data_IF_660023147261
#
_entry.id   IF_660023147261
#
_cell.length_a   1.000
_cell.length_b   1.000
_cell.length_c   1.000
_cell.angle_alpha   90.00
_cell.angle_beta   90.00
_cell.angle_gamma   90.00
#
_symmetry.space_group_name_H-M   'P 1'
#
loop_
_entity.id
_entity.type
_entity.pdbx_description
1 polymer ?
#
# COMPACT_ATOMS: atom_id res chain seq x y z
N UNK A 1 22.15 -40.33 -25.39
CA UNK A 1 22.63 -41.63 -25.40
C UNK A 1 21.24 -43.02 -24.73
N UNK A 2 20.87 -43.75 -25.75
CA UNK A 2 20.03 -44.06 -26.11
C UNK A 2 19.98 -45.62 -25.83
N UNK A 3 19.74 -46.50 -24.98
CA UNK A 3 19.85 -47.63 -24.86
C UNK A 3 18.47 -48.62 -25.53
N UNK A 4 19.00 -49.24 -26.07
CA UNK A 4 18.32 -50.21 -26.42
C UNK A 4 18.48 -51.59 -26.08
N UNK A 5 17.61 -52.16 -25.46
CA UNK A 5 17.50 -53.70 -24.16
C UNK A 5 16.74 -54.73 -25.70
N UNK A 6 17.89 -55.49 -26.64
CA UNK A 6 17.09 -56.68 -27.05
C UNK A 6 17.44 -57.87 -25.90
N UNK A 7 16.56 -58.58 -26.12
CA UNK A 7 16.31 -59.99 -25.43
C UNK A 7 16.75 -61.02 -26.46
N UNK A 8 17.63 -61.99 -26.26
CA UNK A 8 17.85 -63.36 -26.67
C UNK A 8 17.49 -64.58 -26.36
N UNK A 9 16.24 -65.02 -27.35
CA UNK A 9 15.82 -66.11 -26.78
C UNK A 9 16.55 -67.08 -27.78
N UNK A 10 17.17 -68.39 -27.08
CA UNK A 10 17.86 -69.27 -28.40
C UNK A 10 16.85 -70.54 -28.88
N UNK A 11 16.92 -70.46 -30.19
CA UNK A 11 16.49 -71.43 -30.94
C UNK A 11 16.84 -71.44 -32.68
N UNK A 12 17.79 -72.36 -32.64
CA UNK A 12 18.74 -72.14 -33.98
C UNK A 12 16.92 -72.44 -35.16
N UNK A 13 18.00 -72.08 -36.55
CA UNK A 13 17.13 -72.33 -37.66
C UNK A 13 18.03 -71.60 -39.11
N UNK A 14 18.83 -72.33 -39.68
CA UNK A 14 19.20 -72.66 -41.10
C UNK A 14 19.38 -70.77 -41.74
N UNK A 15 20.77 -70.31 -41.39
CA UNK A 15 21.08 -69.55 -42.92
C UNK A 15 20.78 -69.88 -44.16
N UNK A 16 20.06 -68.65 -44.65
CA UNK A 16 19.60 -68.58 -46.35
C UNK A 16 20.54 -67.72 -46.45
N UNK A 17 21.50 -67.35 -47.35
CA UNK A 17 21.65 -66.02 -47.89
C UNK A 17 20.73 -65.52 -48.75
N UNK A 18 19.96 -64.57 -48.74
CA UNK A 18 19.52 -64.26 -49.76
C UNK A 18 20.12 -62.44 -49.84
N UNK A 19 21.30 -62.47 -51.14
CA UNK A 19 21.45 -61.86 -51.72
C UNK A 19 20.39 -60.49 -52.29
N UNK A 20 19.64 -60.01 -51.37
CA UNK A 20 19.01 -58.80 -51.70
C UNK A 20 19.91 -57.41 -51.91
N UNK A 21 20.94 -57.39 -52.63
CA UNK A 21 20.81 -56.49 -53.68
C UNK A 21 20.18 -55.87 -54.10
N UNK A 22 18.76 -54.90 -53.49
CA UNK A 22 18.42 -54.06 -53.65
C UNK A 22 17.85 -53.01 -52.59
N UNK A 23 18.49 -51.93 -52.67
CA UNK A 23 17.68 -50.99 -51.82
C UNK A 23 18.33 -50.20 -50.31
N UNK A 24 19.43 -50.28 -50.55
CA UNK A 24 20.07 -49.36 -49.22
C UNK A 24 20.01 -47.72 -49.64
N UNK A 25 19.48 -47.45 -50.83
CA UNK A 25 18.81 -46.21 -51.08
C UNK A 25 17.60 -45.95 -50.54
N UNK A 26 16.62 -46.99 -50.23
CA UNK A 26 15.31 -47.02 -49.35
C UNK A 26 15.22 -46.39 -48.33
N UNK A 27 15.74 -47.47 -47.58
CA UNK A 27 16.28 -47.41 -45.58
C UNK A 27 16.46 -46.48 -45.44
N UNK A 28 17.39 -45.45 -46.06
CA UNK A 28 18.45 -44.49 -45.83
C UNK A 28 17.04 -43.28 -45.79
N UNK A 29 16.67 -42.85 -47.14
CA UNK A 29 15.49 -42.09 -47.74
C UNK A 29 14.38 -41.68 -46.21
N UNK A 30 14.02 -43.01 -45.97
CA UNK A 30 12.77 -43.39 -44.80
C UNK A 30 13.51 -43.02 -43.11
N UNK A 31 14.44 -43.25 -42.79
CA UNK A 31 15.71 -42.89 -42.21
C UNK A 31 15.79 -41.15 -41.96
N UNK A 32 15.81 -41.02 -42.95
CA UNK A 32 16.18 -39.30 -42.83
C UNK A 32 14.32 -39.06 -43.27
N UNK A 33 13.60 -38.92 -43.36
CA UNK A 33 12.71 -38.40 -43.50
C UNK A 33 12.13 -38.49 -41.86
N UNK A 34 12.51 -39.83 -41.47
CA UNK A 34 12.12 -39.45 -39.64
C UNK A 34 12.67 -38.98 -39.00
N UNK A 35 13.58 -38.52 -39.17
CA UNK A 35 14.75 -37.55 -38.29
C UNK A 35 14.24 -36.43 -38.77
N UNK A 36 13.91 -35.94 -39.68
CA UNK A 36 13.47 -34.73 -39.96
C UNK A 36 12.15 -34.25 -39.49
N UNK A 37 11.14 -35.31 -39.46
CA UNK A 37 10.15 -35.40 -38.74
C UNK A 37 10.16 -34.92 -37.06
N UNK A 38 11.27 -35.93 -36.44
CA UNK A 38 11.17 -35.29 -34.91
C UNK A 38 12.04 -34.32 -34.91
N UNK A 39 12.96 -33.93 -35.56
CA UNK A 39 13.52 -32.60 -35.44
C UNK A 39 12.11 -31.65 -35.61
N UNK A 40 11.56 -31.84 -36.48
CA UNK A 40 10.00 -30.62 -36.79
C UNK A 40 9.54 -30.60 -35.62
N UNK A 41 9.15 -31.47 -34.71
CA UNK A 41 8.33 -31.45 -34.03
C UNK A 41 8.75 -31.44 -32.24
N UNK A 42 10.27 -31.54 -32.47
CA UNK A 42 10.93 -31.45 -31.41
C UNK A 42 11.28 -29.11 -30.92
N UNK A 43 11.61 -28.76 -32.28
CA UNK A 43 11.43 -27.67 -33.22
C UNK A 43 10.02 -26.70 -32.27
N UNK A 44 8.79 -27.16 -33.16
CA UNK A 44 7.96 -27.05 -32.90
C UNK A 44 7.35 -26.78 -31.49
N UNK A 45 7.49 -27.83 -30.65
CA UNK A 45 7.06 -28.16 -29.31
C UNK A 45 7.95 -27.43 -28.26
N UNK A 46 8.83 -26.91 -28.67
CA UNK A 46 9.89 -26.41 -28.02
C UNK A 46 9.63 -24.83 -27.76
N UNK A 47 9.23 -24.56 -29.31
CA UNK A 47 8.56 -23.03 -30.01
C UNK A 47 7.64 -22.75 -29.22
N UNK A 48 6.38 -23.83 -29.28
CA UNK A 48 5.33 -24.24 -28.54
C UNK A 48 5.28 -23.76 -26.63
N UNK A 49 6.17 -24.14 -26.27
CA UNK A 49 6.30 -24.37 -24.99
C UNK A 49 6.76 -22.96 -24.48
N UNK A 50 7.87 -22.69 -25.48
CA UNK A 50 8.96 -21.18 -25.21
C UNK A 50 7.33 -19.72 -24.89
N UNK A 51 6.62 -20.02 -26.25
CA UNK A 51 5.77 -19.35 -26.38
C UNK A 51 4.58 -18.89 -25.31
N UNK A 52 4.18 -20.22 -24.62
CA UNK A 52 3.25 -20.42 -23.38
C UNK A 52 4.03 -20.22 -22.08
N UNK A 53 5.02 -20.17 -22.26
CA UNK A 53 6.29 -19.95 -21.02
C UNK A 53 6.47 -18.57 -20.97
N UNK A 54 7.01 -17.99 -21.48
CA UNK A 54 7.16 -16.68 -21.90
C UNK A 54 6.35 -15.99 -21.01
N UNK A 55 7.08 -15.02 -20.32
CA UNK A 55 6.00 -14.64 -18.57
C UNK A 55 5.37 -13.21 -19.77
N UNK A 56 4.12 -13.16 -19.19
CA UNK A 56 3.09 -12.49 -19.45
C UNK A 56 3.86 -10.92 -19.81
N UNK A 57 4.04 -10.64 -20.96
CA UNK A 57 4.74 -8.93 -21.19
C UNK A 57 3.43 -7.87 -21.12
N UNK A 58 2.38 -8.23 -20.91
CA UNK A 58 1.28 -7.29 -20.10
C UNK A 58 1.67 -7.25 -18.65
N UNK A 59 1.63 -5.69 -18.35
CA UNK A 59 1.75 -5.60 -17.07
C UNK A 59 0.70 -6.07 -16.18
N UNK A 60 1.45 -6.34 -14.62
CA UNK A 60 0.01 -6.94 -13.60
C UNK A 60 -0.87 -5.84 -13.07
N UNK A 61 -2.24 -5.26 -13.60
CA UNK A 61 -3.14 -4.74 -12.94
C UNK A 61 -2.82 -4.27 -11.88
N UNK A 62 -2.72 -3.01 -11.47
CA UNK A 62 -3.23 -3.03 -9.57
C UNK A 62 -4.46 -1.92 -9.69
N UNK A 63 -4.89 -1.52 -8.50
CA UNK A 63 -5.79 -0.47 -8.23
C UNK A 63 -4.78 0.28 -6.91
N UNK A 64 -4.67 1.53 -6.74
CA UNK A 64 -4.70 2.42 -6.21
C UNK A 64 -5.76 3.32 -5.79
N UNK A 65 -5.64 3.52 -4.21
CA UNK A 65 -6.94 3.71 -3.18
C UNK A 65 -6.23 5.14 -2.29
N UNK A 66 -6.76 6.21 -2.67
CA UNK A 66 -6.37 7.45 -1.82
C UNK A 66 -7.54 7.46 -0.79
N UNK A 67 -6.94 7.86 0.76
CA UNK A 67 -7.67 7.60 2.01
C UNK A 67 -7.12 9.30 2.66
N UNK A 68 -8.33 9.84 2.65
CA UNK A 68 -7.83 11.17 3.59
C UNK A 68 -8.02 11.08 4.52
N UNK A 69 -7.76 11.63 5.68
CA UNK A 69 -7.81 11.46 7.01
C UNK A 69 -9.10 11.77 7.53
N UNK A 70 -10.24 11.53 8.16
CA UNK A 70 -11.11 11.84 8.38
C UNK A 70 -11.64 13.24 8.39
N UNK A 71 -12.69 14.02 7.53
CA UNK A 71 -13.33 14.54 7.80
C UNK A 71 -14.81 15.03 8.40
N UNK A 72 -14.51 15.84 9.64
CA UNK A 72 -15.98 15.36 9.96
C UNK A 72 -17.23 16.46 9.20
N UNK A 73 -17.53 16.42 9.35
CA UNK A 73 -18.98 14.67 9.40
C UNK A 73 -18.39 14.00 8.15
N UNK A 74 -18.38 12.91 8.70
CA UNK A 74 -18.36 11.58 8.31
C UNK A 74 -19.12 11.50 7.31
N UNK A 75 -18.64 11.19 5.83
CA UNK A 75 -19.47 11.13 4.81
C UNK A 75 -19.83 12.40 4.06
N UNK A 76 -19.28 13.29 4.24
CA UNK A 76 -18.90 14.63 3.36
C UNK A 76 -17.61 14.68 2.95
N UNK A 77 -17.36 14.11 1.49
CA UNK A 77 -15.81 14.00 1.16
C UNK A 77 -15.48 14.78 0.67
N UNK A 78 -16.46 16.31 0.46
CA UNK A 78 -16.39 17.33 -0.68
C UNK A 78 -15.57 18.54 -0.57
N UNK A 79 -15.15 18.53 0.80
CA UNK A 79 -14.10 19.75 1.06
C UNK A 79 -12.94 19.09 2.14
N UNK A 80 -12.05 18.81 1.95
CA UNK A 80 -10.86 19.15 3.16
C UNK A 80 -9.94 20.42 2.64
N UNK A 81 -10.09 21.08 3.71
CA UNK A 81 -9.83 21.89 4.55
C UNK A 81 -8.34 21.63 5.13
N UNK A 82 -7.16 22.99 4.98
CA UNK A 82 -6.17 22.87 5.47
C UNK A 82 -5.91 24.84 5.85
N UNK A 83 -5.14 25.09 7.01
CA UNK A 83 -4.28 26.38 7.15
C UNK A 83 -2.93 26.18 6.20
N UNK A 84 -2.50 27.30 6.22
CA UNK A 84 -0.97 27.46 5.64
C UNK A 84 -0.03 27.06 6.71
N UNK A 85 1.15 26.28 6.50
CA UNK A 85 1.96 25.65 7.27
C UNK A 85 1.60 24.40 7.97
N UNK A 86 0.54 24.04 7.86
CA UNK A 86 -0.02 22.81 8.32
C UNK A 86 -0.03 21.51 7.52
N UNK A 87 0.57 20.43 8.23
CA UNK A 87 0.19 19.08 7.03
C UNK A 87 -0.99 18.98 6.98
N UNK A 88 -1.34 18.44 6.06
CA UNK A 88 -1.97 17.63 5.14
C UNK A 88 -2.09 16.21 4.69
N UNK A 89 -2.57 14.91 5.35
CA UNK A 89 -1.73 14.08 5.39
C UNK A 89 -2.89 13.03 4.77
N UNK A 90 -2.56 12.16 3.35
CA UNK A 90 -3.16 11.34 1.97
C UNK A 90 -2.56 9.76 2.73
N UNK A 91 -3.00 8.96 2.90
CA UNK A 91 -2.74 7.22 3.03
C UNK A 91 -2.98 6.87 1.57
N UNK A 92 -1.90 5.93 0.97
CA UNK A 92 -1.91 5.41 -0.39
C UNK A 92 -1.73 3.83 0.14
N UNK A 93 -2.78 3.22 -0.78
CA UNK A 93 -2.71 1.75 -0.39
C UNK A 93 -2.86 1.26 -1.52
N UNK A 94 -2.14 0.05 -2.26
CA UNK A 94 -1.96 -0.59 -3.53
C UNK A 94 -2.69 -2.11 -3.45
N UNK A 95 -3.50 -2.64 -4.56
CA UNK A 95 -3.89 -4.05 -4.51
C UNK A 95 -3.68 -4.54 -5.78
N UNK A 96 -2.79 -5.50 -5.77
CA UNK A 96 -2.93 -6.35 -7.09
C UNK A 96 -4.25 -7.12 -7.40
N UNK A 97 -5.12 -6.71 -8.88
CA UNK A 97 -5.84 -6.96 -9.37
C UNK A 97 -5.75 -7.84 -10.64
N UNK A 98 -5.02 -8.34 -10.35
CA UNK A 98 -4.17 -9.69 -11.50
C UNK A 98 -3.34 -9.79 -11.78
N UNK A 99 -2.66 -11.00 -12.47
CA UNK A 99 -1.41 -11.50 -13.30
C UNK A 99 -0.73 -10.57 -14.01
N UNK A 100 0.62 -11.03 -14.13
CA UNK A 100 0.97 -10.31 -14.96
C UNK A 100 2.72 -9.95 -15.14
N UNK A 101 3.33 -9.35 -15.91
CA UNK A 101 4.64 -8.71 -15.46
C UNK A 101 4.75 -7.79 -14.52
N UNK A 102 5.05 -7.84 -13.57
CA UNK A 102 5.49 -6.95 -12.21
C UNK A 102 4.63 -7.54 -10.96
N UNK A 103 3.62 -8.32 -11.11
CA UNK A 103 2.56 -9.01 -10.14
C UNK A 103 3.59 -9.09 -8.79
N UNK A 104 3.37 -8.64 -7.49
CA UNK A 104 3.68 -8.47 -6.24
C UNK A 104 4.95 -7.64 -6.58
N UNK A 105 5.14 -6.71 -7.42
CA UNK A 105 6.40 -5.59 -7.07
C UNK A 105 5.92 -4.32 -6.63
N UNK A 106 6.24 -3.70 -5.98
CA UNK A 106 6.17 -2.28 -5.53
C UNK A 106 5.87 -1.62 -6.46
N UNK A 107 4.64 -0.73 -6.04
CA UNK A 107 4.79 0.35 -6.92
C UNK A 107 4.88 1.61 -6.39
N UNK A 108 5.69 2.48 -7.36
CA UNK A 108 5.89 3.73 -7.30
C UNK A 108 5.78 4.64 -6.98
N UNK A 109 5.01 5.85 -6.00
CA UNK A 109 4.10 6.75 -5.42
C UNK A 109 4.81 7.78 -5.42
N UNK A 110 4.05 8.76 -6.26
CA UNK A 110 4.56 9.94 -6.90
C UNK A 110 3.75 11.35 -6.35
N UNK A 111 4.11 12.50 -5.74
CA UNK A 111 2.84 13.17 -5.34
C UNK A 111 3.19 14.74 -6.23
N UNK A 112 2.21 15.46 -6.68
CA UNK A 112 3.08 16.76 -7.16
C UNK A 112 1.63 18.13 -7.10
N UNK A 113 1.79 19.32 -6.64
CA UNK A 113 1.32 20.30 -6.06
C UNK A 113 1.84 21.29 -6.22
N UNK A 114 0.85 22.32 -6.91
CA UNK A 114 1.62 23.82 -6.95
C UNK A 114 1.28 24.68 -5.71
N UNK A 115 2.24 25.33 -4.90
CA UNK A 115 1.75 26.33 -3.97
C UNK A 115 1.95 25.65 -2.66
N UNK A 116 2.23 24.24 -2.56
CA UNK A 116 2.83 23.53 -0.96
C UNK A 116 4.03 23.19 -1.40
N UNK A 117 4.67 22.50 -0.15
CA UNK A 117 5.43 21.46 -0.19
C UNK A 117 5.06 20.39 0.06
N UNK A 118 5.60 19.27 -0.70
CA UNK A 118 4.90 17.66 -0.40
C UNK A 118 6.35 17.10 -0.35
N UNK A 119 5.59 16.00 0.32
CA UNK A 119 6.68 14.87 0.38
C UNK A 119 5.95 13.49 0.70
N UNK A 120 6.62 12.74 -0.03
CA UNK A 120 6.27 10.78 0.10
C UNK A 120 7.05 10.06 0.96
N UNK A 121 6.50 9.64 1.86
CA UNK A 121 6.59 9.15 3.05
C UNK A 121 6.93 7.62 2.61
N UNK A 122 7.69 6.07 2.41
CA UNK A 122 7.42 5.27 2.13
C UNK A 122 7.59 4.88 0.18
N UNK A 123 7.48 5.64 -0.52
CA UNK A 123 7.12 6.04 -1.98
C UNK A 123 7.93 4.58 -3.08
N UNK A 124 7.26 3.76 -2.16
CA UNK A 124 7.12 2.07 -3.17
C UNK A 124 6.82 1.21 -2.23
N UNK A 125 5.51 0.71 -2.63
CA UNK A 125 4.45 0.28 -1.95
C UNK A 125 4.02 -1.35 -2.30
N UNK A 126 4.11 -2.56 -1.62
CA UNK A 126 3.27 -3.37 -2.08
C UNK A 126 2.43 -3.50 -1.73
N UNK A 127 1.48 -4.05 -2.15
CA UNK A 127 -0.22 -4.76 -1.53
C UNK A 127 0.26 -5.48 0.16
N UNK A 128 -0.68 -4.59 1.04
CA UNK A 128 -0.36 -4.76 2.48
C UNK A 128 0.37 -3.59 3.08
N UNK A 129 1.29 -2.52 2.18
CA UNK A 129 1.93 -1.71 2.65
C UNK A 129 1.39 -0.35 2.16
N UNK A 130 1.65 0.64 2.92
CA UNK A 130 1.13 2.12 2.93
C UNK A 130 1.86 3.08 2.66
N UNK A 131 1.72 3.43 2.07
CA UNK A 131 2.34 5.52 1.79
C UNK A 131 2.15 6.44 2.38
N UNK A 132 2.18 7.14 3.12
CA UNK A 132 2.19 8.62 3.41
C UNK A 132 2.56 9.79 2.61
N UNK A 133 1.62 10.45 1.84
CA UNK A 133 1.66 11.56 0.83
C UNK A 133 1.39 12.69 2.08
N UNK A 134 2.59 13.48 2.09
CA UNK A 134 2.32 14.90 3.12
C UNK A 134 2.30 16.22 2.66
N UNK A 135 0.86 17.39 2.07
CA UNK A 135 1.39 18.41 1.54
C UNK A 135 1.24 19.37 2.46
N UNK A 136 2.01 20.38 2.77
CA UNK A 136 2.08 21.73 3.76
C UNK A 136 1.89 22.23 2.96
N UNK A 137 0.58 23.53 3.22
CA UNK A 137 0.76 24.50 2.03
C UNK A 137 1.07 25.80 2.21
N UNK A 138 1.83 26.86 1.29
CA UNK A 138 2.71 27.96 1.73
C UNK A 138 1.94 28.96 2.27
N UNK A 139 2.37 30.08 2.61
CA UNK A 139 1.76 30.85 3.19
C UNK A 139 0.58 31.94 2.14
N UNK A 140 1.13 31.96 0.78
CA UNK A 140 1.46 32.70 -0.27
C UNK A 140 -0.17 31.51 -1.09
N UNK A 141 -0.66 30.62 -0.71
CA UNK A 141 -1.89 29.70 -1.02
C UNK A 141 -2.75 29.63 -0.14
N UNK A 142 -2.88 30.75 1.28
CA UNK A 142 -3.82 31.18 1.53
C UNK A 142 -5.24 31.62 0.69
N UNK A 143 -6.63 31.21 1.01
CA UNK A 143 -7.58 31.34 0.31
C UNK A 143 -7.95 31.14 -1.30
N UNK A 144 -6.81 29.75 -1.58
CA UNK A 144 -6.81 29.22 -2.43
C UNK A 144 -7.26 27.70 -2.74
N UNK A 145 -7.22 27.14 -3.86
CA UNK A 145 -7.68 25.47 -3.52
C UNK A 145 -6.49 25.22 -4.54
N UNK A 146 -5.93 24.36 -4.05
CA UNK A 146 -4.80 23.81 -4.27
C UNK A 146 -5.09 22.14 -4.96
N UNK A 147 -4.90 21.51 -5.93
CA UNK A 147 -4.90 20.34 -6.62
C UNK A 147 -3.51 19.58 -6.54
N UNK A 148 -3.59 18.34 -5.63
CA UNK A 148 -2.98 17.61 -4.90
C UNK A 148 -2.84 16.69 -6.37
N UNK A 149 -2.35 15.76 -7.33
CA UNK A 149 -1.95 14.92 -7.80
C UNK A 149 -1.42 13.35 -7.26
N UNK A 150 -1.59 12.55 -7.16
CA UNK A 150 -0.62 11.36 -6.32
C UNK A 150 -0.97 10.72 -7.55
N UNK A 151 0.26 9.99 -7.93
CA UNK A 151 0.49 9.25 -9.05
C UNK A 151 1.36 7.68 -8.52
N UNK A 152 0.62 6.60 -8.72
CA UNK A 152 1.26 5.22 -8.60
C UNK A 152 1.96 4.68 -10.18
N UNK A 153 3.10 3.92 -10.26
CA UNK A 153 3.72 3.72 -11.57
C UNK A 153 4.12 2.21 -10.98
N UNK A 154 3.72 1.50 -12.30
CA UNK A 154 5.01 0.25 -12.34
C UNK A 154 4.62 -0.71 -13.62
N UNK A 155 5.73 -1.26 -13.77
CA UNK A 155 6.18 -1.75 -15.18
C UNK A 155 5.22 -1.20 -16.17
N UNK A 156 5.21 0.15 -16.52
CA UNK A 156 4.66 1.17 -17.41
C UNK A 156 3.10 1.35 -17.13
N UNK A 157 2.32 0.66 -16.46
CA UNK A 157 1.05 0.65 -16.16
C UNK A 157 0.79 2.67 -14.99
N UNK A 158 0.16 3.20 -14.91
CA UNK A 158 0.30 4.43 -14.37
C UNK A 158 -1.40 4.67 -13.88
N UNK A 159 -1.35 4.88 -12.59
CA UNK A 159 -2.77 4.92 -11.95
C UNK A 159 -2.74 6.66 -11.00
N UNK A 160 -3.36 7.51 -11.74
CA UNK A 160 -3.37 8.67 -10.93
C UNK A 160 -5.03 9.34 -10.54
N UNK A 161 -4.85 10.39 -8.84
CA UNK A 161 -5.89 10.19 -7.98
C UNK A 161 -5.53 11.79 -8.24
N UNK A 162 -6.51 12.66 -7.95
CA UNK A 162 -6.53 14.26 -7.90
C UNK A 162 -7.25 14.42 -6.84
N UNK A 163 -6.87 14.82 -5.70
CA UNK A 163 -7.61 15.85 -4.69
C UNK A 163 -7.24 17.17 -4.47
N UNK A 164 -8.95 17.90 -4.37
CA UNK A 164 -8.45 18.88 -3.93
C UNK A 164 -8.56 19.73 -2.63
N UNK A 165 -7.73 20.60 -2.02
CA UNK A 165 -7.36 20.92 -0.57
C UNK A 165 -8.08 22.33 -0.55
N UNK A 166 -8.97 23.02 0.38
CA UNK A 166 -9.14 24.24 0.62
C UNK A 166 -8.12 24.77 1.64
N UNK A 167 -7.44 26.18 1.26
CA UNK A 167 -6.12 26.59 2.31
C UNK A 167 -7.36 27.88 2.67
N UNK A 168 -7.17 27.81 4.03
CA UNK A 168 -7.95 28.81 4.83
C UNK A 168 -7.48 29.70 5.62
N UNK A 169 -7.90 31.11 5.70
CA UNK A 169 -7.02 32.30 6.36
C UNK A 169 -7.04 31.80 7.68
N UNK A 170 -6.60 31.02 8.64
CA UNK A 170 -6.91 30.67 10.10
C UNK A 170 -5.84 30.70 10.71
N UNK A 171 -5.61 30.25 11.91
CA UNK A 171 -4.33 29.63 12.56
C UNK A 171 -4.45 29.06 13.40
N UNK A 172 -3.32 27.88 13.72
CA UNK A 172 -3.48 27.04 14.79
C UNK A 172 -3.31 27.42 16.42
N UNK A 173 -4.85 27.84 16.86
CA UNK A 173 -4.48 27.98 18.28
C UNK A 173 -4.62 26.93 19.25
N UNK A 174 -4.92 25.72 18.38
CA UNK A 174 -5.13 24.23 19.34
C UNK A 174 -4.08 23.06 19.62
N UNK A 175 -3.12 23.46 19.05
CA UNK A 175 -1.44 22.59 18.98
C UNK A 175 -1.41 23.43 20.93
N UNK A 176 -1.27 23.68 21.60
CA UNK A 176 -0.77 23.96 22.78
C UNK A 176 -1.85 22.82 23.71
N UNK A 177 -3.27 22.99 23.77
CA UNK A 177 -4.21 22.07 24.33
C UNK A 177 -3.76 20.72 23.96
N UNK A 178 -3.41 20.57 22.56
CA UNK A 178 -3.52 19.36 21.86
C UNK A 178 -2.78 18.09 22.49
N UNK A 179 -1.38 19.50 22.58
CA UNK A 179 0.00 18.68 23.52
C UNK A 179 -0.45 18.88 24.81
N UNK A 180 -1.12 19.37 25.56
CA UNK A 180 -1.46 18.95 27.14
C UNK A 180 -2.73 17.85 27.20
N UNK A 181 -3.65 17.55 26.59
CA UNK A 181 -4.26 16.59 26.26
C UNK A 181 -3.37 15.16 25.56
N UNK A 182 -2.54 15.15 24.66
CA UNK A 182 -1.64 14.17 24.40
C UNK A 182 -1.41 13.50 25.76
N UNK A 183 -0.34 14.69 26.29
CA UNK A 183 0.45 14.32 27.47
C UNK A 183 -0.35 13.53 28.88
N UNK A 184 -1.46 13.37 28.87
CA UNK A 184 -2.29 13.03 30.06
C UNK A 184 -2.50 11.10 29.45
N UNK A 185 -2.35 11.00 28.12
CA UNK A 185 -2.22 9.19 27.68
C UNK A 185 -0.64 8.58 27.55
N UNK A 186 0.10 9.27 27.27
CA UNK A 186 1.19 9.12 26.98
C UNK A 186 2.49 8.35 28.41
N UNK A 187 2.09 8.79 29.37
CA UNK A 187 2.37 7.87 30.71
C UNK A 187 1.78 6.45 30.92
N UNK A 188 0.30 6.49 30.24
CA UNK A 188 -0.38 5.04 30.83
C UNK A 188 0.05 4.83 29.48
N UNK A 189 -0.10 4.98 28.06
CA UNK A 189 0.15 4.07 27.14
C UNK A 189 1.90 3.43 27.90
N UNK A 190 2.36 3.97 27.87
CA UNK A 190 4.07 3.30 28.46
C UNK A 190 4.13 2.51 29.36
N UNK A 191 3.04 2.48 30.61
CA UNK A 191 2.65 1.79 31.35
C UNK A 191 2.03 0.53 31.22
N UNK A 192 1.19 0.69 30.11
CA UNK A 192 -0.22 -0.33 30.16
C UNK A 192 0.01 -1.05 28.84
N UNK A 193 0.85 -0.51 27.69
CA UNK A 193 0.78 -0.60 26.41
C UNK A 193 2.04 -0.99 26.01
N UNK A 194 3.23 -0.92 26.77
CA UNK A 194 4.47 -1.55 26.21
C UNK A 194 4.47 -2.09 24.71
N UNK A 195 3.80 -2.85 25.02
CA UNK A 195 4.06 -3.82 23.44
C UNK A 195 3.74 -2.71 21.96
N UNK A 196 3.82 -1.06 22.17
CA UNK A 196 3.58 -0.05 21.19
C UNK A 196 4.81 -0.02 21.09
N UNK A 197 5.48 0.37 22.18
CA UNK A 197 7.01 0.92 22.04
C UNK A 197 7.49 2.69 22.35
N UNK A 198 6.06 3.30 22.63
CA UNK A 198 6.23 4.65 22.93
C UNK A 198 6.48 4.51 24.25
N UNK A 199 7.45 5.67 24.39
CA UNK A 199 8.24 5.64 25.27
C UNK A 199 8.15 7.31 25.40
N UNK A 200 8.81 8.45 26.60
CA UNK A 200 9.03 9.46 26.92
C UNK A 200 10.33 10.01 25.95
N UNK A 201 10.56 9.46 25.12
CA UNK A 201 11.81 9.64 24.20
C UNK A 201 11.03 9.83 22.78
N UNK A 202 9.73 9.60 22.19
CA UNK A 202 8.95 9.50 21.23
C UNK A 202 8.93 11.02 20.92
N UNK A 203 9.19 11.25 19.88
CA UNK A 203 9.35 12.49 19.66
C UNK A 203 7.84 12.53 18.67
N UNK A 204 7.33 13.69 18.63
CA UNK A 204 6.07 14.12 18.25
C UNK A 204 6.07 15.46 17.18
N UNK A 205 5.30 15.30 16.49
CA UNK A 205 4.85 16.75 15.44
C UNK A 205 3.79 16.37 15.52
N UNK A 206 3.12 17.59 15.54
CA UNK A 206 1.83 17.61 15.41
C UNK A 206 0.59 18.62 14.26
N UNK A 207 -0.56 18.62 14.14
CA UNK A 207 -1.10 19.65 12.84
C UNK A 207 -2.51 19.16 13.32
N UNK A 208 -3.16 20.78 12.82
CA UNK A 208 -4.44 20.91 13.06
C UNK A 208 -5.26 19.70 11.79
N UNK A 209 -6.15 19.58 11.93
CA UNK A 209 -7.41 18.69 11.26
C UNK A 209 -8.74 19.42 10.87
N UNK A 210 -9.24 19.24 10.17
CA UNK A 210 -10.94 20.26 9.82
C UNK A 210 -10.46 21.81 10.69
N UNK A 211 -9.97 22.50 10.68
CA UNK A 211 -10.18 23.64 10.87
C UNK A 211 -11.88 24.34 10.28
N UNK A 212 -12.06 24.81 11.67
CA UNK A 212 -13.67 25.36 11.70
C UNK A 212 -14.57 24.71 12.05
N UNK A 213 -13.98 23.35 12.58
CA UNK A 213 -15.18 22.98 13.64
C UNK A 213 -14.84 22.97 15.14
N UNK A 214 -15.70 23.88 15.78
CA UNK A 214 -15.52 24.24 17.29
C UNK A 214 -16.17 23.35 18.20
N UNK A 215 -16.92 22.44 17.71
CA UNK A 215 -17.68 21.66 18.91
C UNK A 215 -16.92 20.47 19.46
N UNK A 216 -16.32 19.98 18.67
CA UNK A 216 -15.41 18.72 18.62
C UNK A 216 -13.89 18.83 18.26
N UNK A 217 -13.08 19.07 19.06
CA UNK A 217 -11.69 19.39 18.29
C UNK A 217 -10.86 18.53 18.03
N UNK A 218 -10.06 19.10 16.79
CA UNK A 218 -9.21 17.66 16.11
C UNK A 218 -7.82 18.20 15.84
N UNK A 219 -7.03 17.27 16.14
CA UNK A 219 -5.28 17.43 15.81
C UNK A 219 -4.97 16.02 15.88
N UNK A 220 -3.90 15.92 15.01
CA UNK A 220 -3.16 14.33 14.76
C UNK A 220 -1.76 14.74 15.43
N UNK A 221 -1.22 13.60 16.06
CA UNK A 221 0.61 13.73 16.43
C UNK A 221 1.35 12.64 15.23
N UNK A 222 2.12 13.05 15.14
CA UNK A 222 3.01 11.89 14.17
C UNK A 222 4.12 11.72 15.01
N UNK A 223 5.18 10.46 14.78
CA UNK A 223 5.96 9.71 15.33
C UNK A 223 6.03 8.59 14.19
N UNK A 224 7.73 8.32 14.28
CA UNK A 224 8.17 7.48 13.10
C UNK A 224 7.00 6.68 12.67
N UNK A 225 6.55 6.07 14.04
CA UNK A 225 6.06 4.38 13.86
C UNK A 225 4.60 4.69 14.09
N UNK A 226 4.28 5.74 14.68
CA UNK A 226 3.22 6.01 15.03
C UNK A 226 2.21 7.40 14.53
N UNK A 227 0.71 6.65 14.36
CA UNK A 227 -0.10 8.29 14.24
C UNK A 227 -0.81 8.24 15.04
N UNK A 228 -1.15 9.56 15.96
CA UNK A 228 -2.29 9.24 17.09
C UNK A 228 -3.14 10.67 16.37
N UNK A 229 -4.42 10.04 16.58
CA UNK A 229 -5.44 11.16 16.12
C UNK A 229 -6.45 11.21 17.27
N UNK A 230 -5.95 12.61 17.68
CA UNK A 230 -6.72 12.99 19.03
C UNK A 230 -7.62 13.87 18.59
N UNK A 231 -9.06 13.33 19.60
CA UNK A 231 -10.53 14.56 19.79
C UNK A 231 -11.03 14.54 20.94
N UNK A 232 -11.04 15.95 21.22
CA UNK A 232 -11.75 16.50 22.72
C UNK A 232 -13.06 17.10 22.38
N UNK A 233 -13.61 17.25 23.42
CA UNK A 233 -14.82 18.29 23.73
C UNK A 233 -14.65 19.03 25.11
N UNK A 234 -14.47 20.49 24.72
CA UNK A 234 -14.40 21.14 25.99
C UNK A 234 -15.93 21.32 26.62
N UNK A 235 -16.56 20.86 27.26
CA UNK A 235 -17.85 21.26 28.20
C UNK A 235 -17.60 21.26 29.88
N UNK A 236 -18.88 21.89 30.53
CA UNK A 236 -18.33 21.85 31.82
C UNK A 236 -18.38 19.99 31.82
N UNK A 237 -17.89 19.77 33.49
CA UNK A 237 -17.92 18.42 34.17
C UNK A 237 -19.47 17.64 34.49
N UNK A 238 -19.41 16.62 34.40
CA UNK A 238 -18.33 15.48 34.20
C UNK A 238 -18.22 15.28 32.17
N UNK A 239 -18.85 15.93 31.13
CA UNK A 239 -18.64 15.62 30.02
C UNK A 239 -17.80 16.12 28.97
N UNK A 240 -16.83 16.31 29.66
CA UNK A 240 -15.54 16.72 28.80
C UNK A 240 -14.31 15.67 28.58
N UNK A 241 -14.52 15.00 27.57
CA UNK A 241 -13.86 13.62 27.20
C UNK A 241 -12.46 14.17 26.41
N UNK A 242 -11.89 13.22 26.25
CA UNK A 242 -10.84 13.02 24.98
C UNK A 242 -10.61 11.95 24.61
N UNK A 243 -10.73 12.03 23.85
CA UNK A 243 -9.97 10.51 22.83
C UNK A 243 -9.11 10.78 22.19
N UNK A 244 -7.97 9.15 22.19
CA UNK A 244 -6.97 8.77 21.14
C UNK A 244 -7.41 8.03 20.14
N UNK A 245 -6.82 7.77 18.62
CA UNK A 245 -6.95 6.48 18.55
C UNK A 245 -5.61 6.77 17.44
N UNK A 246 -4.81 5.63 17.55
CA UNK A 246 -3.83 4.75 17.11
C UNK A 246 -3.75 4.02 15.63
N UNK A 247 -2.69 4.54 14.88
CA UNK A 247 -2.31 3.89 13.77
C UNK A 247 -0.94 3.91 13.83
N UNK A 248 -0.37 2.39 13.25
CA UNK A 248 1.36 1.90 12.79
C UNK A 248 1.15 2.60 11.69
N UNK A 249 2.15 3.32 11.19
CA UNK A 249 2.52 3.72 9.95
C UNK A 249 2.78 3.13 9.74
N UNK A 250 3.04 3.34 7.52
CA UNK A 250 3.14 2.28 6.76
C UNK A 250 2.73 1.03 6.38
N UNK A 251 1.55 0.43 7.26
CA UNK A 251 1.36 -1.14 7.54
C UNK A 251 -0.72 -0.92 7.82
N UNK A 252 -1.02 0.08 7.93
CA UNK A 252 -2.35 0.10 8.36
C UNK A 252 -3.06 1.58 7.76
N UNK A 253 -4.09 1.28 7.06
CA UNK A 253 -4.76 2.66 6.36
C UNK A 253 -5.88 2.84 7.57
N UNK A 254 -6.21 2.30 8.65
CA UNK A 254 -6.98 2.99 9.58
C UNK A 254 -6.64 2.67 11.13
N UNK A 255 -7.45 2.99 12.23
CA UNK A 255 -6.46 3.36 13.48
C UNK A 255 -7.19 1.58 14.02
N UNK A 256 -6.41 1.03 14.66
CA UNK A 256 -6.46 -0.22 15.24
C UNK A 256 -6.45 -0.04 16.75
N UNK A 257 -6.39 1.02 17.20
CA UNK A 257 -6.47 1.13 18.62
C UNK A 257 -7.20 2.74 19.31
N UNK A 258 -8.39 2.43 19.78
CA UNK A 258 -8.91 3.67 20.63
C UNK A 258 -8.70 3.66 22.14
N UNK A 259 -8.92 4.58 22.64
CA UNK A 259 -8.65 5.38 24.17
C UNK A 259 -9.32 6.30 24.40
N UNK A 260 -9.82 6.63 25.49
CA UNK A 260 -10.50 7.43 26.11
C UNK A 260 -10.55 7.95 27.71
N UNK A 261 -10.33 9.12 27.73
CA UNK A 261 -10.85 9.63 29.55
C UNK A 261 -11.72 10.49 29.62
N UNK A 262 -12.90 9.93 30.08
CA UNK A 262 -14.24 10.56 29.81
C UNK A 262 -14.75 11.39 30.97
N UNK A 263 -14.10 11.90 31.67
CA UNK A 263 -13.90 13.56 32.14
C UNK A 263 -12.49 13.48 32.61
N UNK A 264 -11.73 14.53 31.47
CA UNK A 264 -10.22 15.39 31.93
C UNK A 264 -10.66 15.83 33.00
N UNK A 265 -11.19 16.55 33.52
CA UNK A 265 -11.64 17.50 34.86
C UNK A 265 -11.82 16.50 36.05
N UNK A 266 -12.71 15.67 35.99
CA UNK A 266 -12.98 14.64 36.52
C UNK A 266 -11.58 13.84 36.92
N UNK A 267 -10.19 13.80 36.52
CA UNK A 267 -9.14 13.14 36.35
C UNK A 267 -9.09 11.59 36.21
N UNK A 268 -10.32 10.85 35.74
CA UNK A 268 -9.94 9.94 35.17
C UNK A 268 -9.29 9.43 34.08
N UNK A 269 -8.98 8.03 34.60
CA UNK A 269 -7.57 7.62 33.80
C UNK A 269 -7.93 6.88 32.27
N UNK A 270 -7.03 7.23 31.74
CA UNK A 270 -7.35 6.21 30.07
C UNK A 270 -8.14 5.24 29.96
N UNK A 271 -8.99 4.40 29.32
CA UNK A 271 -9.30 3.22 29.36
C UNK A 271 -9.18 2.88 28.10
N UNK A 272 -9.16 1.36 27.26
CA UNK A 272 -9.74 1.68 25.82
C UNK A 272 -11.19 1.32 25.52
N UNK A 273 -11.51 1.64 24.05
CA UNK A 273 -13.19 1.77 23.91
C UNK A 273 -12.92 0.82 22.95
N UNK A 274 -14.19 0.94 21.79
CA UNK A 274 -14.52 0.19 20.78
C UNK A 274 -14.11 1.39 19.69
N UNK A 275 -13.40 0.69 18.48
CA UNK A 275 -13.09 1.67 17.39
C UNK A 275 -14.38 2.11 16.86
N UNK A 276 -14.76 3.53 17.19
CA UNK A 276 -15.68 3.52 15.86
C UNK A 276 -15.74 3.39 14.52
N UNK A 277 -16.42 3.15 13.44
CA UNK A 277 -16.10 2.39 12.44
C UNK A 277 -15.53 4.09 11.44
N UNK A 278 -15.69 5.25 12.14
CA UNK A 278 -15.30 6.76 11.11
C UNK A 278 -13.36 6.94 11.62
N UNK A 279 -13.07 5.71 11.42
CA UNK A 279 -11.80 6.74 12.14
C UNK A 279 -10.53 5.42 11.42
#
# INVERSE_FOLDING_TARGET
MLVIVVFEGSGGLSFMGFHLFSSRRAITRVQAIAVIGIIIIAAVGGLWYYINQAPSTNPAPFSMEVISRPTIPVGVEENIMSIAGQRVVFLVAVEDTGEGSGYGKAVDISATVSGAEVTVYNPAIKSGEVAEVTMTPDQVSTNKVLALTIRGQRSGLEQTETITVEVIDWEDELGALAAEMQDKFIPWLITNHPEFGITTETEWTGTIVNPNIMVVMHYIFYSDDWEMYLTWHVTIQPHDWTRIYLRSRFTETQSSYAFEISSVQGQEEPHSIELPDWV
#
